data_IF_412060100378
#
_entry.id   IF_412060100378
#
_cell.length_a   1.000
_cell.length_b   1.000
_cell.length_c   1.000
_cell.angle_alpha   90.00
_cell.angle_beta   90.00
_cell.angle_gamma   90.00
#
_symmetry.space_group_name_H-M   'P 1'
#
loop_
_entity.id
_entity.type
_entity.pdbx_description
1 polymer ?
#
# COMPACT_ATOMS: atom_id res chain seq x y z
N UNK A 1 17.21 -10.01 -8.07
CA UNK A 1 17.66 -9.13 -8.64
C UNK A 1 16.76 -7.82 -7.21
N UNK A 2 15.66 -8.04 -7.53
CA UNK A 2 14.94 -6.52 -6.32
C UNK A 2 15.78 -7.08 -4.72
N UNK A 3 15.50 -8.43 -3.89
CA UNK A 3 16.21 -8.39 -2.85
C UNK A 3 17.21 -7.55 -2.16
N UNK A 4 18.44 -7.81 -3.44
CA UNK A 4 19.76 -7.39 -3.41
C UNK A 4 19.65 -5.96 -3.21
N UNK A 5 18.84 -5.08 -4.03
CA UNK A 5 18.43 -3.74 -4.25
C UNK A 5 17.75 -3.05 -2.99
N UNK A 6 16.88 -4.26 -2.34
CA UNK A 6 16.33 -3.56 -1.34
C UNK A 6 17.05 -3.69 0.17
N UNK A 7 17.76 -4.46 0.12
CA UNK A 7 19.30 -4.54 1.61
C UNK A 7 19.84 -3.70 0.83
N UNK A 8 20.28 -3.23 -0.16
CA UNK A 8 21.66 -1.78 0.06
C UNK A 8 20.79 -0.29 -0.11
N UNK A 9 19.77 -0.69 -0.55
CA UNK A 9 18.81 0.75 -0.16
C UNK A 9 18.31 1.16 1.09
N UNK A 10 17.90 -0.05 1.70
CA UNK A 10 17.31 -0.39 3.55
C UNK A 10 18.72 0.78 3.79
N UNK A 11 19.54 -0.23 3.54
CA UNK A 11 21.02 0.64 4.88
C UNK A 11 21.18 2.19 4.91
N UNK A 12 20.35 2.64 3.37
CA UNK A 12 20.55 4.51 3.45
C UNK A 12 20.04 4.53 4.66
N UNK A 13 18.95 4.12 5.17
CA UNK A 13 18.09 4.68 5.88
C UNK A 13 17.43 6.17 5.49
N UNK A 14 17.50 6.97 5.98
CA UNK A 14 16.84 8.45 5.82
C UNK A 14 17.50 9.48 4.72
N UNK A 15 18.91 8.40 4.02
CA UNK A 15 19.81 9.28 3.33
C UNK A 15 19.05 8.57 1.81
N UNK A 16 18.63 8.30 1.88
CA UNK A 16 17.92 7.27 0.86
C UNK A 16 17.84 8.69 -0.46
N UNK A 17 18.30 8.68 -1.45
CA UNK A 17 18.37 9.72 -2.50
C UNK A 17 16.63 9.87 -3.28
N UNK A 18 16.46 11.41 -3.20
CA UNK A 18 15.51 11.64 -3.48
C UNK A 18 14.48 11.57 -5.05
N UNK A 19 15.84 11.60 -5.61
CA UNK A 19 16.00 11.29 -7.08
C UNK A 19 15.98 9.95 -7.21
N UNK A 20 16.15 8.67 -6.46
CA UNK A 20 16.17 7.33 -6.84
C UNK A 20 14.56 6.79 -6.40
N UNK A 21 13.52 7.75 -5.78
CA UNK A 21 12.58 7.16 -5.34
C UNK A 21 11.16 6.57 -6.01
N UNK A 22 11.08 7.46 -7.29
CA UNK A 22 10.54 7.58 -8.83
C UNK A 22 10.86 6.15 -9.14
N UNK A 23 11.83 6.18 -9.45
CA UNK A 23 12.86 4.80 -9.92
C UNK A 23 12.57 3.15 -9.21
N UNK A 24 12.37 3.55 -8.07
CA UNK A 24 12.11 2.55 -7.11
C UNK A 24 11.07 1.94 -7.04
N UNK A 25 10.11 3.08 -6.82
CA UNK A 25 8.92 2.87 -6.72
C UNK A 25 8.28 1.85 -8.33
N UNK A 26 8.67 2.40 -9.44
CA UNK A 26 8.73 1.38 -10.50
C UNK A 26 9.02 0.17 -10.25
N UNK A 27 10.13 0.00 -9.97
CA UNK A 27 10.79 -1.18 -9.65
C UNK A 27 10.12 -2.13 -8.35
N UNK A 28 9.33 -1.64 -7.39
CA UNK A 28 8.53 -2.34 -6.54
C UNK A 28 6.99 -3.00 -7.46
N UNK A 29 6.44 -1.46 -8.13
CA UNK A 29 5.09 -2.24 -9.08
C UNK A 29 5.56 -3.29 -9.98
N UNK A 30 6.66 -3.00 -10.89
CA UNK A 30 6.77 -4.27 -11.60
C UNK A 30 7.32 -5.56 -10.84
N UNK A 31 7.51 -5.90 -9.13
CA UNK A 31 7.26 -6.63 -8.72
C UNK A 31 6.22 -6.80 -7.69
N UNK A 32 5.24 -6.35 -8.25
CA UNK A 32 3.92 -6.14 -7.11
C UNK A 32 3.49 -7.16 -6.43
N UNK A 33 3.72 -8.23 -7.58
CA UNK A 33 3.42 -9.64 -6.52
C UNK A 33 3.86 -10.07 -5.28
N UNK A 34 5.36 -9.86 -5.63
CA UNK A 34 6.14 -10.08 -4.53
C UNK A 34 5.97 -9.35 -3.51
N UNK A 35 6.14 -8.25 -3.92
CA UNK A 35 5.69 -6.93 -3.01
C UNK A 35 4.48 -7.05 -2.14
N UNK A 36 3.50 -7.26 -2.56
CA UNK A 36 2.15 -7.50 -2.34
C UNK A 36 2.10 -8.56 -1.19
N UNK A 37 2.97 -10.29 -1.72
CA UNK A 37 2.60 -11.39 -1.23
C UNK A 37 3.67 -10.91 0.43
N UNK A 38 5.12 -9.93 0.09
CA UNK A 38 5.84 -9.92 1.13
C UNK A 38 4.77 -8.83 2.07
N UNK A 39 4.18 -7.20 1.93
CA UNK A 39 3.56 -6.63 2.71
C UNK A 39 2.27 -7.42 2.90
N UNK A 40 1.54 -8.78 2.63
CA UNK A 40 0.77 -9.48 3.38
C UNK A 40 1.08 -10.11 4.42
N UNK A 41 1.97 -10.80 4.11
CA UNK A 41 2.72 -11.82 4.95
C UNK A 41 2.24 -11.87 6.90
N UNK A 42 2.26 -12.65 7.08
CA UNK A 42 1.92 -12.83 8.53
C UNK A 42 2.62 -13.10 9.63
N UNK A 43 3.90 -13.47 8.89
CA UNK A 43 5.00 -14.26 9.74
C UNK A 43 6.32 -14.34 8.29
N UNK A 44 7.54 -14.01 8.94
CA UNK A 44 8.78 -14.78 8.26
C UNK A 44 8.71 -15.84 8.26
N UNK A 45 9.01 -16.37 6.84
CA UNK A 45 9.71 -17.53 6.71
C UNK A 45 10.23 -17.86 6.01
N UNK A 46 11.65 -18.21 6.24
CA UNK A 46 13.01 -18.93 5.25
C UNK A 46 13.05 -19.60 3.97
N UNK A 47 11.76 -20.09 4.39
CA UNK A 47 11.50 -21.32 3.02
C UNK A 47 10.55 -21.04 1.93
N UNK A 48 9.88 -19.68 1.90
CA UNK A 48 9.17 -19.02 1.41
C UNK A 48 10.36 -18.53 0.11
N UNK A 49 10.10 -19.16 -1.14
CA UNK A 49 11.47 -18.01 -2.53
C UNK A 49 10.66 -16.75 -2.57
N UNK A 50 9.08 -16.30 -2.53
CA UNK A 50 8.68 -15.07 -3.01
C UNK A 50 8.75 -13.96 -1.93
N UNK A 51 9.40 -14.38 -0.45
CA UNK A 51 9.26 -13.47 1.23
C UNK A 51 10.29 -13.01 0.62
N UNK A 52 10.16 -11.58 0.82
CA UNK A 52 11.35 -10.61 1.07
C UNK A 52 11.47 -10.12 2.11
N UNK A 53 13.21 -9.77 2.36
CA UNK A 53 13.32 -8.98 3.97
C UNK A 53 12.28 -7.76 4.44
N UNK A 54 11.38 -8.56 5.34
CA UNK A 54 10.25 -7.43 5.35
C UNK A 54 10.33 -5.95 6.00
N UNK A 55 11.61 -5.98 6.81
CA UNK A 55 11.85 -4.49 7.41
C UNK A 55 12.63 -3.56 6.67
N UNK A 56 13.40 -4.36 5.62
CA UNK A 56 13.94 -3.94 4.43
C UNK A 56 12.92 -3.42 3.06
N UNK A 57 11.75 -4.33 3.10
CA UNK A 57 10.63 -3.63 2.05
C UNK A 57 9.81 -2.70 2.94
N UNK A 58 10.13 -2.36 3.97
CA UNK A 58 9.17 -1.70 4.85
C UNK A 58 10.04 0.18 4.82
N UNK A 59 11.12 -0.30 4.90
CA UNK A 59 12.62 1.10 4.83
C UNK A 59 12.29 1.79 3.71
N UNK A 60 12.10 0.83 2.64
CA UNK A 60 12.25 1.14 1.14
C UNK A 60 10.96 1.97 0.77
N UNK A 61 9.92 1.25 1.52
CA UNK A 61 8.79 2.00 0.96
C UNK A 61 8.34 3.04 1.81
N UNK A 62 8.94 3.32 2.98
CA UNK A 62 9.04 4.49 3.71
C UNK A 62 9.63 5.71 3.03
N UNK A 63 11.13 5.67 2.32
CA UNK A 63 11.63 6.22 1.46
C UNK A 63 10.83 6.92 0.14
N UNK A 64 10.36 5.80 -0.64
CA UNK A 64 9.40 5.97 -1.58
C UNK A 64 8.22 6.99 -1.09
N UNK A 65 7.54 6.71 -0.19
CA UNK A 65 6.72 7.32 0.15
C UNK A 65 6.74 8.78 1.01
N UNK A 66 8.14 9.48 0.68
CA UNK A 66 8.35 10.50 1.28
C UNK A 66 8.12 11.45 0.19
N UNK A 67 8.11 10.68 -1.31
CA UNK A 67 7.49 11.84 -2.32
C UNK A 67 6.55 11.49 -2.56
N UNK A 68 5.48 12.41 -3.18
CA UNK A 68 3.63 12.12 -3.34
C UNK A 68 4.11 11.58 -4.73
N UNK A 69 4.68 11.76 -6.04
CA UNK A 69 4.20 10.60 -7.29
C UNK A 69 5.01 9.23 -6.99
N UNK A 70 6.02 9.14 -6.23
CA UNK A 70 6.45 7.72 -6.11
C UNK A 70 5.70 7.10 -5.16
N UNK A 71 5.44 7.49 -4.48
CA UNK A 71 4.01 6.96 -3.42
C UNK A 71 2.82 6.39 -4.20
N UNK A 72 2.21 7.66 -4.58
CA UNK A 72 1.49 7.32 -5.86
C UNK A 72 1.59 5.92 -6.56
N UNK A 73 2.41 6.30 -7.41
CA UNK A 73 3.19 4.87 -8.30
C UNK A 73 2.72 3.64 -7.23
N UNK A 74 3.49 3.55 -6.58
CA UNK A 74 3.14 2.57 -6.11
C UNK A 74 1.84 1.93 -4.97
N UNK A 75 1.18 3.14 -5.00
CA UNK A 75 -0.29 2.65 -4.27
C UNK A 75 -0.94 1.93 -5.42
N UNK A 76 -0.77 2.36 -6.97
CA UNK A 76 -1.76 2.29 -7.53
C UNK A 76 -0.88 0.90 -8.74
N UNK A 77 0.48 0.78 -8.10
CA UNK A 77 0.96 -0.80 -8.45
C UNK A 77 0.43 -1.70 -7.62
N UNK A 78 0.57 -1.35 -6.51
CA UNK A 78 0.29 -2.30 -4.99
C UNK A 78 -1.71 -2.84 -5.36
N UNK A 79 -2.37 -1.44 -5.93
CA UNK A 79 -3.77 -1.76 -5.77
C UNK A 79 -4.16 -2.94 -6.85
N UNK A 80 -3.63 -2.72 -8.19
CA UNK A 80 -3.45 -3.29 -9.00
C UNK A 80 -3.16 -5.08 -8.91
N UNK A 81 -2.19 -5.29 -7.97
CA UNK A 81 -1.89 -6.36 -7.76
C UNK A 81 -2.27 -6.88 -6.55
N UNK A 82 -3.39 -6.29 -5.39
CA UNK A 82 -4.38 -6.68 -4.58
C UNK A 82 -5.55 -7.03 -5.26
N UNK A 83 -6.26 -6.32 -6.33
CA UNK A 83 -7.49 -7.04 -7.41
C UNK A 83 -6.96 -8.07 -8.03
N UNK A 84 -5.48 -8.08 -8.77
CA UNK A 84 -5.11 -9.18 -9.64
C UNK A 84 -5.45 -10.40 -8.29
N UNK A 85 -4.95 -10.38 -7.37
CA UNK A 85 -4.51 -11.32 -6.16
C UNK A 85 -5.82 -11.57 -5.88
N UNK A 86 -7.04 -10.91 -5.92
CA UNK A 86 -8.48 -11.30 -5.43
C UNK A 86 -9.20 -12.46 -6.51
N UNK A 87 -8.52 -11.86 -8.09
CA UNK A 87 -9.15 -12.51 -9.07
C UNK A 87 -8.81 -13.87 -9.27
N UNK A 88 -7.33 -13.70 -9.06
CA UNK A 88 -6.53 -15.03 -10.06
C UNK A 88 -6.07 -15.69 -9.14
N UNK A 89 -5.49 -15.85 -7.50
CA UNK A 89 -5.10 -16.82 -7.01
C UNK A 89 -5.95 -18.06 -6.55
N UNK A 90 -7.12 -17.92 -6.27
CA UNK A 90 -8.22 -18.73 -6.03
C UNK A 90 -7.73 -19.84 -5.28
N UNK A 91 -7.30 -19.40 -3.47
CA UNK A 91 -6.90 -20.40 -2.85
C UNK A 91 -7.64 -21.05 -2.12
N UNK A 92 -7.87 -22.37 -1.21
CA UNK A 92 -8.88 -23.49 -1.01
C UNK A 92 -9.98 -22.22 0.06
N UNK A 93 -9.34 -21.05 0.82
CA UNK A 93 -10.67 -20.59 1.55
C UNK A 93 -10.48 -18.75 1.04
N UNK A 94 -11.02 -18.37 -0.33
CA UNK A 94 -11.05 -17.60 -0.71
C UNK A 94 -10.65 -15.88 0.01
N UNK A 95 -11.29 -16.13 1.37
CA UNK A 95 -11.52 -15.44 2.12
C UNK A 95 -9.79 -14.70 2.18
N UNK A 96 -8.99 -15.83 1.74
CA UNK A 96 -7.27 -15.41 2.28
C UNK A 96 -6.86 -13.67 1.56
N UNK A 97 -7.71 -13.92 -0.19
CA UNK A 97 -7.25 -12.51 -0.82
C UNK A 97 -7.75 -11.32 -0.02
N UNK A 98 -8.27 -11.27 0.75
CA UNK A 98 -9.48 -10.31 1.48
C UNK A 98 -8.57 -10.32 2.53
N UNK A 99 -7.91 -11.03 3.31
CA UNK A 99 -6.92 -10.53 4.29
C UNK A 99 -5.90 -10.02 3.90
N UNK A 100 -5.32 -10.60 2.90
CA UNK A 100 -3.82 -10.24 2.01
C UNK A 100 -3.65 -8.93 1.71
N UNK A 101 -5.07 -8.69 0.99
CA UNK A 101 -5.37 -7.02 0.58
C UNK A 101 -5.36 -6.35 1.56
N UNK A 102 -6.59 -6.42 2.88
CA UNK A 102 -6.19 -5.36 3.96
C UNK A 102 -4.78 -5.65 5.12
N UNK A 103 -3.87 -6.42 4.97
CA UNK A 103 -2.35 -6.35 5.29
C UNK A 103 -1.62 -5.78 4.42
N UNK A 104 -1.87 -5.74 3.27
CA UNK A 104 -1.13 -4.70 2.53
C UNK A 104 -1.66 -3.57 2.19
N UNK A 105 -2.21 -3.29 2.76
CA UNK A 105 -3.30 -1.45 2.73
C UNK A 105 -2.62 -0.52 4.37
N UNK A 106 -2.92 -2.09 5.31
CA UNK A 106 -2.16 -1.80 6.48
C UNK A 106 -0.37 -1.70 6.24
N UNK A 107 0.41 -2.29 5.79
CA UNK A 107 1.58 -2.14 6.16
C UNK A 107 2.18 -0.96 4.78
N UNK A 108 1.43 -0.45 3.80
CA UNK A 108 1.34 0.78 3.12
C UNK A 108 1.38 2.11 4.01
N UNK A 109 0.06 1.83 4.74
CA UNK A 109 -0.55 3.05 5.73
C UNK A 109 0.94 3.67 6.80
N UNK A 110 1.12 2.03 7.45
CA UNK A 110 2.73 2.51 8.47
C UNK A 110 3.84 2.71 7.79
N UNK A 111 4.09 2.75 6.57
CA UNK A 111 5.18 3.03 5.69
C UNK A 111 5.11 4.82 5.27
N UNK A 112 3.72 5.04 4.87
CA UNK A 112 3.38 6.52 5.11
C UNK A 112 3.52 7.21 5.96
N UNK A 113 3.15 6.25 7.05
CA UNK A 113 2.94 7.39 8.68
C UNK A 113 4.23 7.47 8.78
N UNK A 114 5.11 6.49 8.56
CA UNK A 114 6.65 6.63 9.28
C UNK A 114 7.62 8.32 7.93
N UNK A 115 6.98 7.84 6.84
CA UNK A 115 7.31 8.74 6.04
C UNK A 115 6.92 10.46 5.91
N UNK A 116 5.83 10.50 6.57
CA UNK A 116 5.40 11.95 7.34
C UNK A 116 5.75 11.87 8.42
N UNK A 117 6.45 11.31 9.55
CA UNK A 117 6.67 11.97 10.59
C UNK A 117 8.01 12.11 10.61
N UNK A 118 8.73 11.55 9.80
CA UNK A 118 10.43 11.77 9.47
C UNK A 118 10.41 13.13 8.99
N UNK A 119 9.53 13.34 7.85
CA UNK A 119 9.90 15.01 6.99
C UNK A 119 9.44 16.24 7.83
N UNK A 120 8.33 15.89 8.72
CA UNK A 120 7.48 16.95 9.31
C UNK A 120 7.79 18.08 9.71
N UNK A 121 9.16 18.51 10.11
CA UNK A 121 9.83 19.26 10.51
C UNK A 121 10.53 19.83 9.70
N UNK A 122 10.57 19.39 8.50
CA UNK A 122 11.59 19.79 6.75
C UNK A 122 10.75 21.31 6.40
N UNK A 123 11.70 22.33 6.68
CA UNK A 123 10.79 23.88 6.51
C UNK A 123 10.40 24.03 4.78
N UNK A 124 10.57 22.58 4.07
CA UNK A 124 9.96 22.73 2.51
C UNK A 124 8.78 21.50 2.65
N UNK A 125 8.20 21.21 3.83
CA UNK A 125 7.31 20.09 3.87
C UNK A 125 5.81 21.05 3.36
N UNK A 126 5.77 21.51 3.91
CA UNK A 126 4.43 22.21 3.17
C UNK A 126 4.76 22.63 1.79
N UNK A 127 5.46 23.40 1.03
CA UNK A 127 6.02 23.07 -0.57
C UNK A 127 6.20 22.25 -0.83
N UNK A 128 6.42 20.68 -0.48
CA UNK A 128 6.14 19.18 -0.84
C UNK A 128 5.31 18.82 -1.25
N UNK A 129 4.05 18.99 -0.18
CA UNK A 129 3.02 18.35 0.11
C UNK A 129 1.75 19.33 -0.57
N UNK A 130 1.87 20.66 -0.78
CA UNK A 130 1.28 21.68 -1.35
C UNK A 130 1.13 21.39 -2.66
N UNK A 131 1.93 21.11 -3.42
CA UNK A 131 2.14 21.08 -4.92
C UNK A 131 1.97 20.38 -5.84
N UNK A 132 2.17 19.27 -5.66
CA UNK A 132 1.57 17.81 -6.22
C UNK A 132 0.58 17.17 -5.61
N UNK A 133 -0.68 17.67 -6.13
CA UNK A 133 -1.81 16.56 -6.49
C UNK A 133 -1.68 15.20 -7.30
N UNK A 134 -2.16 14.02 -6.95
CA UNK A 134 -1.71 12.97 -7.66
C UNK A 134 -2.43 13.30 -9.14
N UNK A 135 -1.68 14.27 -9.86
CA UNK A 135 -2.12 14.77 -11.41
C UNK A 135 -1.71 13.73 -12.39
N UNK A 136 -1.04 12.80 -12.15
CA UNK A 136 -0.62 12.11 -13.83
C UNK A 136 -0.10 10.88 -13.49
N UNK A 137 -0.59 9.66 -12.80
CA UNK A 137 -1.04 8.22 -12.85
C UNK A 137 -1.78 7.98 -13.71
N UNK A 138 -1.15 7.65 -14.92
CA UNK A 138 -1.73 7.38 -16.04
C UNK A 138 -1.93 6.15 -16.46
N UNK A 139 -3.24 5.82 -16.27
CA UNK A 139 -3.72 4.47 -16.86
C UNK A 139 -2.53 3.49 -17.91
N UNK A 140 -1.94 2.64 -17.27
CA UNK A 140 -1.35 1.82 -17.93
C UNK A 140 -1.17 0.36 -17.29
N UNK A 141 -2.65 -0.12 -17.35
CA UNK A 141 -2.32 -1.97 -17.48
C UNK A 141 -2.32 -2.49 -18.94
N UNK A 142 -1.32 -2.82 -19.60
CA UNK A 142 -1.65 -3.63 -20.30
C UNK A 142 -2.12 -5.12 -20.18
N UNK A 143 -3.00 -5.77 -20.17
CA UNK A 143 -3.69 -6.90 -20.76
C UNK A 143 -4.72 -7.66 -19.45
N UNK A 144 -5.07 -6.81 -18.76
CA UNK A 144 -5.97 -7.02 -17.47
C UNK A 144 -7.25 -7.42 -18.35
N UNK A 145 -8.51 -8.28 -17.89
CA UNK A 145 -9.92 -7.95 -18.16
C UNK A 145 -10.91 -6.62 -17.55
N UNK A 146 -11.84 -6.15 -18.68
CA UNK A 146 -12.57 -4.77 -18.45
C UNK A 146 -12.92 -5.02 -16.56
N UNK A 147 -13.61 -5.96 -16.13
CA UNK A 147 -13.90 -5.74 -15.09
C UNK A 147 -12.63 -5.93 -13.31
N UNK A 148 -11.65 -6.52 -13.98
CA UNK A 148 -10.67 -6.57 -13.50
C UNK A 148 -10.33 -4.48 -13.24
N UNK A 149 -10.12 -4.58 -14.58
CA UNK A 149 -9.24 -3.07 -14.52
C UNK A 149 -10.74 -2.02 -14.07
N UNK A 150 -12.11 -2.03 -14.12
CA UNK A 150 -12.78 -1.15 -13.20
C UNK A 150 -12.72 -1.30 -11.67
N UNK A 151 -12.58 -2.72 -11.41
CA UNK A 151 -12.05 -2.64 -9.97
C UNK A 151 -10.73 -1.95 -9.47
N UNK A 152 -9.60 -2.11 -10.28
CA UNK A 152 -8.69 -1.36 -9.71
C UNK A 152 -8.91 0.18 -10.15
N UNK A 153 -9.61 0.35 -11.19
CA UNK A 153 -9.92 2.32 -10.85
C UNK A 153 -10.73 2.79 -9.71
N UNK A 154 -11.71 1.93 -9.51
CA UNK A 154 -12.39 2.51 -8.08
C UNK A 154 -11.45 2.42 -6.72
N UNK A 155 -10.49 1.55 -6.51
CA UNK A 155 -9.59 1.25 -5.35
C UNK A 155 -8.79 2.60 -5.55
N UNK A 156 -8.46 2.18 -6.47
CA UNK A 156 -6.94 3.55 -7.10
C UNK A 156 -7.60 5.05 -6.35
N UNK A 157 -9.29 5.36 -6.98
CA UNK A 157 -9.78 6.61 -6.84
C UNK A 157 -10.37 6.63 -5.40
N UNK A 158 -10.71 5.99 -4.81
CA UNK A 158 -11.20 6.09 -3.44
C UNK A 158 -9.74 6.41 -2.16
N UNK A 159 -8.57 5.55 -2.43
CA UNK A 159 -7.40 6.30 -2.25
C UNK A 159 -7.39 7.58 -2.46
N UNK A 160 -7.07 7.55 -3.79
CA UNK A 160 -6.35 8.96 -4.03
C UNK A 160 -7.30 10.55 -3.18
N UNK A 161 -8.61 10.02 -2.98
CA UNK A 161 -9.43 11.01 -2.49
C UNK A 161 -9.31 11.13 -1.10
N UNK A 162 -8.85 9.77 -0.08
CA UNK A 162 -8.44 9.67 1.02
C UNK A 162 -7.27 10.75 1.73
N UNK A 163 -6.19 9.79 0.31
CA UNK A 163 -5.48 10.75 0.29
C UNK A 163 -4.83 12.46 0.30
N UNK A 164 -5.88 12.81 -0.63
CA UNK A 164 -5.60 14.17 -0.70
C UNK A 164 -6.68 14.99 0.59
N UNK A 165 -7.87 13.82 1.14
CA UNK A 165 -8.33 14.68 2.35
C UNK A 165 -7.41 14.45 3.11
N UNK A 166 -6.42 13.90 3.71
CA UNK A 166 -5.45 13.45 4.90
C UNK A 166 -4.39 15.11 4.53
N UNK A 167 -3.38 14.86 3.28
CA UNK A 167 -3.10 16.25 2.79
C UNK A 167 -3.63 17.28 3.38
N UNK A 168 -4.75 18.06 3.13
CA UNK A 168 -5.81 18.88 3.34
C UNK A 168 -6.19 19.19 4.77
N UNK A 169 -6.08 18.06 5.76
CA UNK A 169 -6.34 17.64 6.93
C UNK A 169 -4.76 17.89 7.98
N UNK A 170 -3.68 17.62 7.46
CA UNK A 170 -2.22 17.91 8.19
C UNK A 170 -2.58 19.44 7.96
N UNK A 171 -2.12 20.06 6.97
CA UNK A 171 -2.42 21.39 6.29
C UNK A 171 -3.20 22.59 7.07
N UNK A 172 -4.41 21.47 7.51
CA UNK A 172 -5.57 22.54 8.43
C UNK A 172 -4.73 22.68 10.07
N UNK A 173 -3.76 21.56 10.35
CA UNK A 173 -3.46 21.25 11.72
C UNK A 173 -4.22 20.53 12.63
N UNK A 174 -5.39 19.58 11.72
CA UNK A 174 -6.31 19.07 12.63
C UNK A 174 -6.26 17.64 13.09
N UNK A 175 -4.42 17.37 13.92
CA UNK A 175 -4.17 16.23 14.09
C UNK A 175 -5.18 15.41 14.18
N UNK A 176 -6.78 15.52 14.76
CA UNK A 176 -7.56 14.56 15.32
C UNK A 176 -7.92 12.78 14.30
N UNK A 177 -7.71 13.12 12.92
CA UNK A 177 -8.17 12.21 11.76
C UNK A 177 -7.55 11.78 11.41
N UNK A 178 -6.12 11.58 11.14
CA UNK A 178 -5.36 11.32 10.54
C UNK A 178 -5.02 9.68 10.05
N UNK A 179 -5.51 9.20 11.37
CA UNK A 179 -5.46 7.35 11.38
C UNK A 179 -6.43 6.75 10.99
N UNK A 180 -7.59 7.48 10.24
CA UNK A 180 -8.69 6.87 9.90
C UNK A 180 -9.13 6.64 7.95
N UNK A 181 -7.43 6.82 7.28
CA UNK A 181 -7.42 7.10 6.28
C UNK A 181 -7.43 5.75 4.95
N UNK A 182 -7.89 4.72 5.74
CA UNK A 182 -7.86 4.28 4.19
C UNK A 182 -9.33 3.22 4.07
N UNK A 183 -10.61 3.41 5.03
CA UNK A 183 -11.57 3.14 5.01
C UNK A 183 -12.46 2.94 3.33
N UNK A 184 -12.14 4.16 2.66
CA UNK A 184 -13.13 3.82 1.42
C UNK A 184 -12.37 2.65 0.44
N UNK A 185 -11.11 2.75 0.41
CA UNK A 185 -10.26 2.18 0.04
C UNK A 185 -10.38 0.99 -0.13
N UNK A 186 -10.36 0.09 1.59
CA UNK A 186 -10.68 -0.82 1.98
C UNK A 186 -12.00 -1.18 1.90
N UNK A 187 -13.29 -0.74 1.80
CA UNK A 187 -14.24 -1.08 1.43
C UNK A 187 -14.41 -1.29 -0.11
N UNK A 188 -13.89 -0.14 -0.79
CA UNK A 188 -13.70 -0.67 -2.15
C UNK A 188 -13.20 -2.35 -2.47
N UNK A 189 -12.33 -2.29 -2.10
CA UNK A 189 -11.18 -3.93 -2.12
C UNK A 189 -12.97 -4.94 -1.08
N UNK A 190 -13.54 -4.56 -0.69
CA UNK A 190 -13.89 -5.25 -0.12
C UNK A 190 -15.35 -6.03 -1.22
N UNK A 191 -15.64 -4.75 -1.69
CA UNK A 191 -16.85 -5.03 -3.02
C UNK A 191 -16.53 -5.64 -3.55
N UNK A 192 -15.28 -5.32 -4.32
CA UNK A 192 -14.32 -6.22 -5.41
C UNK A 192 -13.96 -7.25 -4.90
N UNK A 193 -13.53 -7.82 -3.55
CA UNK A 193 -13.80 -9.23 -3.37
C UNK A 193 -14.81 -9.85 -3.48
N UNK A 194 -16.30 -9.40 -3.20
CA UNK A 194 -17.39 -9.74 -3.43
C UNK A 194 -17.61 -10.49 -4.49
N UNK A 195 -17.52 -9.54 -5.46
CA UNK A 195 -17.83 -9.43 -7.08
C UNK A 195 -16.89 -10.43 -7.77
N UNK A 196 -15.95 -10.66 -7.10
CA UNK A 196 -15.15 -12.11 -7.31
C UNK A 196 -15.69 -13.36 -6.85
N UNK A 197 -16.14 -13.44 -5.94
CA UNK A 197 -16.25 -14.26 -4.80
C UNK A 197 -18.23 -14.62 -4.74
N UNK A 198 -18.93 -14.66 -5.85
CA UNK A 198 -20.33 -14.56 -5.58
C UNK A 198 -21.19 -14.96 -4.77
N UNK A 199 -20.05 -16.66 -4.73
CA UNK A 199 -21.14 -17.67 -3.81
C UNK A 199 -20.96 -17.13 -2.40
N UNK A 200 -19.94 -16.31 -1.86
CA UNK A 200 -20.11 -16.03 -0.45
C UNK A 200 -20.99 -15.90 0.30
N UNK A 201 -21.42 -16.14 1.64
CA UNK A 201 -21.77 -15.41 2.29
C UNK A 201 -21.76 -14.43 3.44
N UNK A 202 -20.75 -13.66 3.13
CA UNK A 202 -20.76 -12.37 3.70
C UNK A 202 -21.66 -11.68 3.60
N UNK A 203 -21.69 -10.15 4.45
CA UNK A 203 -22.68 -8.76 4.06
C UNK A 203 -21.66 -8.05 3.88
N UNK A 204 -21.82 -7.49 3.31
CA UNK A 204 -20.73 -6.06 2.77
C UNK A 204 -20.23 -5.81 4.02
N UNK A 205 -21.19 -5.56 5.32
CA UNK A 205 -20.95 -5.26 6.92
C UNK A 205 -19.82 -5.65 7.17
N UNK A 206 -19.86 -7.09 7.01
CA UNK A 206 -18.67 -8.07 7.40
C UNK A 206 -17.14 -8.54 6.67
N UNK A 207 -17.69 -8.18 5.64
CA UNK A 207 -16.48 -7.32 4.64
C UNK A 207 -15.86 -6.92 5.01
N UNK A 208 -16.55 -5.70 5.06
CA UNK A 208 -15.63 -4.51 5.64
C UNK A 208 -15.20 -4.48 7.01
N UNK A 209 -15.63 -4.85 7.88
CA UNK A 209 -15.01 -5.44 9.23
C UNK A 209 -13.88 -5.96 9.47
N UNK A 210 -13.63 -7.75 8.28
CA UNK A 210 -12.73 -8.24 8.35
C UNK A 210 -11.98 -7.40 7.69
N UNK A 211 -11.51 -7.09 6.49
CA UNK A 211 -10.58 -6.46 5.91
C UNK A 211 -9.99 -4.92 6.63
N UNK A 212 -10.65 -4.40 7.07
CA UNK A 212 -10.37 -3.32 8.00
C UNK A 212 -9.63 -4.23 9.13
N UNK A 213 -10.03 -5.08 10.35
CA UNK A 213 -9.53 -5.88 11.25
C UNK A 213 -8.06 -6.15 10.80
N UNK A 214 -7.99 -6.62 9.00
CA UNK A 214 -6.61 -6.89 8.54
C UNK A 214 -5.67 -6.00 7.93
N UNK A 215 -6.17 -4.97 7.66
CA UNK A 215 -5.90 -3.68 7.81
C UNK A 215 -4.96 -2.84 9.23
N UNK A 216 -5.38 -3.03 10.07
CA UNK A 216 -5.31 -2.63 11.59
C UNK A 216 -3.89 -3.63 12.25
N UNK A 217 -4.10 -5.01 11.77
CA UNK A 217 -2.96 -5.90 11.62
C UNK A 217 -1.92 -5.82 10.66
N UNK A 218 -1.99 -5.60 9.99
CA UNK A 218 -1.03 -5.27 8.85
C UNK A 218 0.22 -4.13 9.67
N UNK A 219 -0.74 -2.96 9.74
CA UNK A 219 -0.27 -1.75 10.09
C UNK A 219 0.62 -2.25 12.04
N UNK A 220 0.09 -2.85 12.94
CA UNK A 220 0.48 -3.14 13.75
C UNK A 220 1.71 -3.90 13.43
N UNK A 221 1.75 -5.17 13.10
CA UNK A 221 2.68 -5.71 12.67
C UNK A 221 4.17 -4.97 11.91
N UNK A 222 3.69 -4.34 10.89
CA UNK A 222 4.96 -3.43 10.02
C UNK A 222 5.49 -2.56 11.00
N UNK A 223 4.83 -1.87 12.03
CA UNK A 223 5.01 -0.96 12.67
C UNK A 223 5.66 -1.75 13.88
N UNK A 224 5.99 -3.24 14.26
CA UNK A 224 6.62 -4.14 15.00
C UNK A 224 8.08 -3.89 14.44
N UNK A 225 7.80 -4.10 13.42
CA UNK A 225 9.33 -4.07 12.47
C UNK A 225 10.28 -3.11 12.33
N UNK A 226 10.20 -1.77 12.49
CA UNK A 226 10.80 -0.72 12.33
C UNK A 226 11.18 -0.51 13.99
N UNK A 227 10.57 -1.10 15.34
CA UNK A 227 11.14 -1.32 16.82
C UNK A 227 12.17 -2.10 17.16
N UNK A 228 12.60 -3.02 15.94
CA UNK A 228 13.21 -4.31 16.08
C UNK A 228 15.30 -3.92 15.77
N UNK A 229 15.20 -2.50 15.16
CA UNK A 229 16.36 -2.56 14.41
C UNK A 229 17.26 -1.81 15.75
#
# INVERSE_FOLDING_TARGET
>A
MLDNSLKYLSERGDDFPAEMRDDMAAVLTNHGDTVHHTASSLADDRNDPKLLDRDQLLEVSKQVSRDQNAYGMLNEGLSREMVKDIHEDNPKDPKETLLRAGNSVGFLEEARYQALVTDKDDPTWDAKWMYHGFGSIVNFAPGVGDLAQRGIDAVAYEWQTQEQSRIDAIHQRDNKDVFTGRQQQLQALADEWAKANPNHTNTRYTLTEEINGAAYNGNDRAKGLAGGG
#
